data_IF_541478932514
#
_entry.id   IF_541478932514
#
_cell.length_a   1.000
_cell.length_b   1.000
_cell.length_c   1.000
_cell.angle_alpha   90.00
_cell.angle_beta   90.00
_cell.angle_gamma   90.00
#
_symmetry.space_group_name_H-M   'P 1'
#
loop_
_entity.id
_entity.type
_entity.pdbx_description
1 polymer ?
#
# COMPACT_ATOMS: atom_id res chain seq x y z
N UNK A 1 0.95 10.20 -25.02
CA UNK A 1 1.57 9.41 -23.92
C UNK A 1 0.56 8.37 -23.47
N UNK A 2 0.76 7.03 -23.61
CA UNK A 2 0.03 6.36 -22.81
C UNK A 2 0.75 5.60 -21.67
N UNK A 3 -0.38 4.96 -20.48
CA UNK A 3 0.07 4.14 -19.51
C UNK A 3 -0.35 2.70 -19.04
N UNK A 4 0.34 2.64 -18.67
CA UNK A 4 0.27 0.89 -18.14
C UNK A 4 -1.41 0.49 -17.13
N UNK A 5 -2.25 0.05 -17.69
CA UNK A 5 -3.55 0.04 -17.05
C UNK A 5 -3.41 -0.74 -15.17
N UNK A 6 -3.20 -1.89 -16.05
CA UNK A 6 -3.37 -3.20 -14.78
C UNK A 6 -2.39 -4.16 -14.71
N UNK A 7 -1.28 -3.76 -15.25
CA UNK A 7 -0.29 -5.39 -15.34
C UNK A 7 0.43 -5.46 -14.77
N UNK A 8 0.53 -4.19 -13.58
CA UNK A 8 1.42 -4.45 -12.12
C UNK A 8 0.11 -5.17 -10.75
N UNK A 9 -1.31 -4.61 -10.88
CA UNK A 9 -2.30 -4.45 -9.86
C UNK A 9 -2.12 -5.35 -8.72
N UNK A 10 -2.07 -6.95 -9.99
CA UNK A 10 -1.85 -8.24 -8.89
C UNK A 10 -0.75 -8.36 -7.91
N UNK A 11 0.42 -7.94 -8.50
CA UNK A 11 1.63 -8.36 -7.90
C UNK A 11 1.60 -7.22 -7.07
N UNK A 12 1.41 -5.80 -7.07
CA UNK A 12 1.11 -4.84 -5.83
C UNK A 12 0.16 -5.44 -4.70
N UNK A 13 -0.83 -6.15 -5.02
CA UNK A 13 -1.77 -6.48 -4.12
C UNK A 13 -1.58 -7.64 -3.10
N UNK A 14 -0.75 -8.61 -3.68
CA UNK A 14 0.25 -9.70 -3.19
C UNK A 14 1.55 -8.68 -2.50
N UNK A 15 1.72 -8.35 -2.82
CA UNK A 15 2.82 -7.59 -1.75
C UNK A 15 1.99 -7.20 -0.64
N UNK A 16 1.19 -5.90 -0.60
CA UNK A 16 0.69 -5.86 0.00
C UNK A 16 0.12 -6.54 1.43
N UNK A 17 -0.48 -8.05 0.54
CA UNK A 17 -0.89 -8.45 0.77
C UNK A 17 -0.13 -9.57 2.23
N UNK A 18 1.05 -9.77 1.76
CA UNK A 18 2.01 -10.42 1.83
C UNK A 18 3.19 -9.82 3.49
N UNK A 19 2.84 -7.98 3.32
CA UNK A 19 3.55 -7.64 4.04
C UNK A 19 2.36 -7.49 5.47
N UNK A 20 1.23 -7.51 5.22
CA UNK A 20 0.35 -7.61 6.52
C UNK A 20 0.38 -8.77 7.37
N UNK A 21 0.54 -10.07 6.11
CA UNK A 21 0.23 -11.43 6.66
C UNK A 21 1.98 -11.71 7.66
N UNK A 22 2.97 -10.98 7.01
CA UNK A 22 4.01 -11.44 7.18
C UNK A 22 4.25 -10.66 8.79
N UNK A 23 3.73 -9.52 9.18
CA UNK A 23 4.01 -8.41 10.54
C UNK A 23 2.27 -9.42 11.40
N UNK A 24 1.38 -9.47 11.05
CA UNK A 24 0.82 -10.24 12.12
C UNK A 24 1.22 -11.52 12.38
N UNK A 25 2.18 -12.30 11.69
CA UNK A 25 2.83 -13.19 12.08
C UNK A 25 4.19 -13.17 12.77
N UNK A 26 4.65 -12.06 12.97
CA UNK A 26 5.73 -11.76 13.23
C UNK A 26 7.32 -11.84 12.82
N UNK A 27 7.19 -12.20 11.01
CA UNK A 27 8.11 -13.39 10.37
C UNK A 27 9.19 -12.30 10.91
N UNK A 28 9.40 -10.98 10.97
CA UNK A 28 10.95 -10.36 10.40
C UNK A 28 11.57 -10.60 11.92
N UNK A 29 10.62 -10.22 12.89
CA UNK A 29 10.76 -10.49 14.54
C UNK A 29 11.35 -11.51 14.89
N UNK A 30 10.72 -12.68 14.61
CA UNK A 30 11.09 -13.84 14.89
C UNK A 30 12.01 -14.28 14.35
N UNK A 31 12.46 -14.40 12.78
CA UNK A 31 13.83 -14.59 12.25
C UNK A 31 15.08 -13.86 12.97
N UNK A 32 14.57 -12.56 13.17
CA UNK A 32 15.72 -11.47 13.28
C UNK A 32 16.25 -12.42 15.03
N UNK A 33 15.27 -12.51 15.65
CA UNK A 33 15.90 -13.22 17.28
C UNK A 33 16.21 -14.95 16.94
N UNK A 34 16.30 -15.49 16.57
CA UNK A 34 16.68 -16.31 16.20
C UNK A 34 17.98 -16.29 15.52
N UNK A 35 18.58 -15.58 14.07
CA UNK A 35 19.45 -15.61 13.58
C UNK A 35 20.48 -14.54 14.00
N UNK A 36 19.75 -13.16 14.89
CA UNK A 36 20.94 -11.76 15.51
C UNK A 36 21.49 -12.32 16.81
N UNK A 37 19.74 -12.14 17.40
CA UNK A 37 19.79 -12.44 18.62
C UNK A 37 20.40 -13.74 19.50
N UNK A 38 20.25 -15.01 18.87
CA UNK A 38 20.25 -16.36 19.21
C UNK A 38 19.07 -17.19 20.22
N UNK A 39 18.17 -16.70 19.88
CA UNK A 39 16.72 -16.33 21.03
C UNK A 39 16.13 -17.14 19.86
N UNK A 40 15.41 -18.82 20.45
CA UNK A 40 14.48 -19.76 20.66
C UNK A 40 13.82 -19.84 21.45
N UNK A 41 12.70 -18.48 21.33
CA UNK A 41 11.62 -18.00 22.47
C UNK A 41 10.62 -17.46 21.59
N UNK A 42 8.91 -17.92 21.94
CA UNK A 42 7.94 -17.95 21.33
C UNK A 42 7.24 -16.13 21.73
N UNK A 43 7.94 -16.25 23.22
CA UNK A 43 7.72 -15.40 24.13
C UNK A 43 8.13 -13.91 23.55
N UNK A 44 9.33 -13.43 22.72
CA UNK A 44 9.53 -12.20 22.67
C UNK A 44 8.90 -11.22 21.55
N UNK A 45 7.93 -11.75 21.07
CA UNK A 45 6.74 -11.46 20.86
C UNK A 45 5.66 -11.35 21.44
N UNK A 46 4.89 -11.12 22.65
CA UNK A 46 3.89 -11.55 23.18
C UNK A 46 2.39 -10.70 22.38
N UNK A 47 2.31 -9.79 21.73
CA UNK A 47 1.09 -9.20 21.55
C UNK A 47 0.77 -9.55 20.17
N UNK A 48 0.55 -10.85 20.04
CA UNK A 48 0.27 -11.31 18.94
C UNK A 48 -1.04 -11.56 18.84
N UNK A 49 -2.16 -11.17 18.15
CA UNK A 49 -3.52 -11.25 17.72
C UNK A 49 -3.92 -12.30 16.17
N UNK A 50 -5.27 -12.77 16.63
CA UNK A 50 -5.51 -13.72 15.16
C UNK A 50 -6.26 -12.49 14.57
N UNK A 51 -6.05 -12.73 13.34
CA UNK A 51 -5.79 -11.93 12.29
C UNK A 51 -7.40 -11.63 11.96
N UNK A 52 -8.28 -12.42 12.27
CA UNK A 52 -9.85 -12.09 12.45
C UNK A 52 -10.32 -11.19 13.26
N UNK A 53 -9.62 -11.07 14.55
CA UNK A 53 -9.71 -10.05 15.55
C UNK A 53 -9.49 -8.67 15.02
N UNK A 54 -8.45 -8.46 13.99
CA UNK A 54 -7.71 -7.14 13.40
C UNK A 54 -8.73 -6.39 12.40
N UNK A 55 -8.47 -5.12 12.37
CA UNK A 55 -9.05 -4.36 10.66
C UNK A 55 -8.09 -4.02 9.99
N UNK A 56 -7.97 -4.11 8.60
CA UNK A 56 -7.26 -3.07 7.82
C UNK A 56 -8.23 -2.46 7.44
N UNK A 57 -7.45 -1.18 7.07
CA UNK A 57 -7.55 0.29 6.01
C UNK A 57 -7.04 -0.01 4.92
N UNK A 58 -7.91 0.45 3.72
CA UNK A 58 -7.20 0.62 2.86
C UNK A 58 -7.70 1.95 2.27
N UNK A 59 -6.81 3.00 2.48
CA UNK A 59 -7.34 4.07 1.91
C UNK A 59 -6.67 4.61 0.21
N UNK A 60 -7.93 4.96 -0.31
CA UNK A 60 -8.11 4.48 -1.62
C UNK A 60 -8.80 3.49 -1.77
N UNK A 61 -10.01 2.95 -2.74
CA UNK A 61 -10.51 1.95 -2.78
C UNK A 61 -10.63 1.52 -4.64
N UNK A 62 -9.85 1.67 -5.33
CA UNK A 62 -9.14 1.33 -6.72
C UNK A 62 -9.07 0.09 -6.84
N UNK A 63 -8.47 -0.12 -8.00
CA UNK A 63 -8.09 -1.68 -8.47
C UNK A 63 -7.10 -2.61 -7.59
N UNK A 64 -6.50 -1.54 -7.00
CA UNK A 64 -5.24 -2.79 -6.23
C UNK A 64 -6.19 -3.04 -4.99
N UNK A 65 -6.64 -1.78 -4.00
CA UNK A 65 -7.38 -2.27 -3.15
C UNK A 65 -8.49 -3.16 -3.32
N UNK A 66 -9.20 -3.61 -4.05
CA UNK A 66 -10.11 -4.37 -4.56
C UNK A 66 -9.26 -5.53 -4.53
N UNK A 67 -8.58 -5.76 -5.21
CA UNK A 67 -7.56 -7.15 -4.98
C UNK A 67 -6.90 -7.55 -3.60
N UNK A 68 -6.81 -6.45 -2.90
CA UNK A 68 -6.33 -6.57 -1.10
C UNK A 68 -7.49 -7.26 -0.81
N UNK A 69 -8.25 -6.77 -0.66
CA UNK A 69 -9.45 -7.08 -0.26
C UNK A 69 -10.60 -8.31 -0.48
N UNK A 70 -10.06 -8.72 -1.97
CA UNK A 70 -10.45 -9.93 -2.03
C UNK A 70 -9.42 -11.05 -1.45
N UNK A 71 -8.08 -10.48 -1.68
CA UNK A 71 -6.90 -11.72 -1.29
C UNK A 71 -7.44 -11.69 0.07
N UNK A 72 -7.72 -10.95 0.90
CA UNK A 72 -7.68 -11.29 2.50
C UNK A 72 -9.19 -11.38 2.88
N UNK A 73 -10.14 -11.52 1.82
CA UNK A 73 -11.83 -12.42 2.39
C UNK A 73 -11.67 -13.47 2.86
N UNK A 74 -10.68 -14.53 2.64
CA UNK A 74 -10.39 -15.95 3.37
C UNK A 74 -10.05 -15.84 4.36
N UNK A 75 -9.45 -14.44 5.56
CA UNK A 75 -9.13 -14.76 6.69
C UNK A 75 -10.20 -14.19 7.98
N UNK A 76 -11.29 -13.71 7.07
CA UNK A 76 -12.26 -13.12 7.68
C UNK A 76 -12.15 -11.86 8.94
N UNK A 77 -11.10 -11.19 8.38
CA UNK A 77 -10.85 -10.06 8.81
C UNK A 77 -11.82 -8.60 8.54
N UNK A 78 -11.73 -7.86 9.08
CA UNK A 78 -12.65 -6.33 9.07
C UNK A 78 -12.08 -5.61 8.01
N UNK A 79 -12.37 -5.14 6.75
CA UNK A 79 -11.76 -4.24 5.77
C UNK A 79 -12.65 -3.31 5.88
N UNK A 80 -12.02 -1.97 6.27
CA UNK A 80 -12.74 -0.53 5.72
C UNK A 80 -11.97 -0.11 4.96
N UNK A 81 -12.29 0.96 4.52
CA UNK A 81 -11.61 1.42 2.99
C UNK A 81 -11.93 2.78 3.25
N UNK A 82 -11.35 4.19 2.43
CA UNK A 82 -11.93 5.09 2.31
C UNK A 82 -11.38 6.11 1.35
N UNK A 83 -12.82 6.38 0.51
CA UNK A 83 -12.56 6.86 -0.87
C UNK A 83 -13.46 7.79 -1.44
N UNK A 84 -13.25 9.07 -1.31
CA UNK A 84 -14.24 10.23 -1.81
C UNK A 84 -15.22 9.99 -3.04
N UNK A 85 -14.71 8.88 -4.25
CA UNK A 85 -15.81 8.74 -5.11
C UNK A 85 -16.21 7.25 -5.55
N UNK A 86 -16.16 6.53 -4.20
CA UNK A 86 -16.83 5.33 -4.51
C UNK A 86 -17.51 4.89 -3.33
N UNK A 87 -18.90 4.49 -3.55
CA UNK A 87 -20.19 4.57 -2.89
C UNK A 87 -20.02 3.00 -2.21
N UNK A 88 -20.92 2.90 -0.82
CA UNK A 88 -20.86 1.43 -0.14
C UNK A 88 -21.42 0.52 -1.08
N UNK A 89 -22.49 0.72 -2.10
CA UNK A 89 -22.56 -0.40 -3.03
C UNK A 89 -21.52 -0.77 -3.90
N UNK A 90 -20.53 -0.60 -3.79
CA UNK A 90 -19.08 -1.18 -4.40
C UNK A 90 -17.88 -2.06 -3.01
N UNK A 91 -18.29 -1.24 -2.04
CA UNK A 91 -17.50 -1.61 -1.23
C UNK A 91 -18.24 -3.33 -1.03
N UNK A 92 -19.88 -3.40 -0.83
CA UNK A 92 -20.70 -4.42 -0.59
C UNK A 92 -19.73 -5.39 -1.17
N UNK A 93 -19.53 -5.44 -2.93
CA UNK A 93 -19.37 -6.79 -3.46
C UNK A 93 -17.58 -7.07 -3.12
N UNK A 94 -17.17 -6.49 -2.19
CA UNK A 94 -15.93 -6.67 -1.56
C UNK A 94 -16.22 -7.25 0.05
N UNK A 95 -16.96 -7.27 0.47
CA UNK A 95 -17.22 -7.43 2.10
C UNK A 95 -16.46 -6.02 2.60
N UNK A 96 -16.67 -5.22 2.12
CA UNK A 96 -15.82 -3.93 2.72
C UNK A 96 -16.70 -2.85 3.11
N UNK A 97 -16.24 -2.40 4.46
CA UNK A 97 -17.16 -0.90 5.04
C UNK A 97 -16.08 0.47 4.53
N UNK A 98 -17.11 1.19 3.59
CA UNK A 98 -16.49 2.52 3.39
C UNK A 98 -16.99 3.62 4.36
N UNK A 99 -16.07 4.13 4.61
CA UNK A 99 -15.45 5.35 6.08
C UNK A 99 -15.05 6.54 5.49
N UNK A 100 -15.24 7.59 6.24
CA UNK A 100 -14.37 8.39 5.94
C UNK A 100 -13.01 8.40 6.75
N UNK A 101 -11.45 9.38 6.03
CA UNK A 101 -10.21 8.83 6.45
C UNK A 101 -9.92 9.21 7.77
N UNK A 102 -10.32 10.10 8.51
CA UNK A 102 -10.22 9.94 9.85
C UNK A 102 -10.97 8.57 10.78
N UNK A 103 -11.58 7.87 10.40
CA UNK A 103 -12.73 6.94 11.18
C UNK A 103 -11.38 5.73 10.67
N UNK A 104 -11.21 5.71 9.10
CA UNK A 104 -9.93 4.54 8.68
C UNK A 104 -8.91 4.65 9.49
N UNK A 105 -8.18 6.11 9.67
CA UNK A 105 -7.13 5.85 10.73
C UNK A 105 -7.86 5.95 12.36
N UNK A 106 -8.99 6.08 13.07
CA UNK A 106 -8.67 5.75 14.33
C UNK A 106 -9.09 4.31 14.48
N UNK A 107 -9.91 3.36 13.63
CA UNK A 107 -10.35 1.94 13.61
C UNK A 107 -9.11 1.11 13.16
N UNK A 108 -8.81 1.30 12.47
CA UNK A 108 -7.66 0.20 11.65
C UNK A 108 -6.40 -0.04 12.72
N UNK A 109 -6.10 -1.41 12.20
CA UNK A 109 -5.00 -1.96 12.68
C UNK A 109 -3.70 -2.00 11.63
N UNK A 110 -4.43 -2.14 10.89
CA UNK A 110 -3.32 -1.83 9.53
C UNK A 110 -3.77 -0.82 8.81
N UNK A 111 -3.01 0.08 7.54
CA UNK A 111 -3.52 0.95 7.06
C UNK A 111 -2.49 1.01 5.96
N UNK A 112 -3.17 0.44 4.40
CA UNK A 112 -2.29 0.46 3.34
C UNK A 112 -2.54 1.06 2.67
N UNK A 113 -2.07 2.60 1.99
CA UNK A 113 -2.18 3.58 1.03
C UNK A 113 -2.11 2.65 -0.48
N UNK A 114 -3.38 3.63 -1.18
CA UNK A 114 -4.07 3.10 -2.61
C UNK A 114 -4.14 4.01 -3.28
N UNK A 115 -3.75 5.45 -3.13
CA UNK A 115 -3.96 7.07 -3.71
C UNK A 115 -3.02 6.73 -4.93
N UNK A 116 -3.39 7.74 -5.68
CA UNK A 116 -2.15 7.95 -6.60
C UNK A 116 -1.78 9.18 -6.01
N UNK A 117 -0.67 9.84 -6.59
CA UNK A 117 0.15 10.61 -6.24
C UNK A 117 -0.82 12.10 -7.48
N UNK A 118 -1.22 13.22 -7.37
CA UNK A 118 -2.01 14.23 -8.21
C UNK A 118 -1.92 14.96 -7.16
N UNK A 119 -2.11 16.49 -7.68
CA UNK A 119 -2.11 17.55 -7.05
C UNK A 119 -3.04 17.74 -5.97
N UNK A 120 -4.17 16.95 -5.83
CA UNK A 120 -5.37 17.14 -4.86
C UNK A 120 -5.03 15.69 -3.89
N UNK A 121 -3.84 14.75 -4.08
CA UNK A 121 -3.23 13.99 -2.91
C UNK A 121 -1.96 14.20 -2.65
N UNK A 122 -1.16 14.72 -3.06
CA UNK A 122 -0.03 15.06 -2.69
C UNK A 122 -0.01 15.37 -1.33
N UNK A 123 0.51 15.38 -0.43
CA UNK A 123 0.94 15.32 1.14
C UNK A 123 -0.76 14.87 1.65
N UNK A 124 -1.28 14.32 1.48
CA UNK A 124 -3.06 14.07 1.97
C UNK A 124 -2.80 13.10 3.52
N UNK A 125 -1.73 12.36 3.35
CA UNK A 125 -1.76 11.75 4.93
C UNK A 125 -0.24 12.40 5.33
N UNK A 126 -0.99 13.35 6.90
CA UNK A 126 -0.25 13.94 7.31
C UNK A 126 -0.46 13.95 8.63
N UNK A 127 0.65 14.60 9.85
CA UNK A 127 -0.26 14.50 11.03
C UNK A 127 -1.68 14.32 11.85
N UNK A 128 -2.85 15.27 11.00
CA UNK A 128 -3.79 15.47 10.92
C UNK A 128 -4.65 14.14 11.29
N UNK A 129 -4.18 13.25 10.58
CA UNK A 129 -4.24 11.85 10.47
C UNK A 129 -3.88 11.08 11.05
N UNK A 130 -2.56 11.09 11.34
CA UNK A 130 -1.85 10.79 12.72
C UNK A 130 -2.25 11.05 13.48
N UNK A 131 -2.29 11.75 14.23
CA UNK A 131 -3.20 12.20 15.31
C UNK A 131 -4.45 11.21 15.47
N UNK A 132 -5.38 11.12 14.92
CA UNK A 132 -6.42 10.14 14.62
C UNK A 132 -6.00 8.57 15.58
N UNK A 133 -4.59 7.91 15.18
CA UNK A 133 -4.29 6.69 15.54
C UNK A 133 -4.14 6.85 16.84
N UNK A 134 -5.07 5.76 17.20
CA UNK A 134 -5.10 5.44 19.32
C UNK A 134 -3.85 4.85 19.73
N UNK A 135 -2.99 4.08 18.65
CA UNK A 135 -1.74 3.17 19.19
C UNK A 135 -1.51 2.30 18.34
N UNK A 136 -0.25 2.02 17.93
CA UNK A 136 -0.06 0.67 17.17
C UNK A 136 -0.15 0.45 16.11
N UNK A 137 -0.24 0.97 14.95
CA UNK A 137 -1.02 0.99 13.46
C UNK A 137 0.20 0.64 13.27
N UNK A 138 0.02 -0.47 11.89
CA UNK A 138 0.96 -0.86 10.98
C UNK A 138 0.74 -0.11 9.79
N UNK A 139 1.81 0.46 9.17
CA UNK A 139 1.28 1.48 7.89
C UNK A 139 2.41 0.98 6.75
N UNK A 140 1.58 0.95 5.55
CA UNK A 140 2.27 0.18 4.43
C UNK A 140 1.80 1.10 3.43
N UNK A 141 3.32 1.57 2.69
CA UNK A 141 2.99 2.68 1.72
C UNK A 141 3.60 1.91 0.43
N UNK A 142 2.81 1.55 -0.41
CA UNK A 142 3.23 1.24 -1.70
C UNK A 142 2.70 1.27 -3.29
N UNK A 143 1.88 3.15 -2.28
CA UNK A 143 1.48 4.10 -3.69
C UNK A 143 2.57 4.79 -4.09
N UNK A 144 2.62 5.65 -3.68
CA UNK A 144 4.13 6.99 -3.81
C UNK A 144 4.26 7.83 -2.46
N UNK A 145 5.51 8.12 -2.13
CA UNK A 145 6.48 8.55 -1.24
C UNK A 145 5.21 10.13 -1.02
N UNK A 146 5.52 10.79 -2.15
CA UNK A 146 5.05 12.05 -1.75
C UNK A 146 3.26 12.49 -1.34
N UNK A 147 2.37 11.06 -0.95
CA UNK A 147 0.99 10.95 -0.54
C UNK A 147 1.41 11.08 0.60
N UNK A 148 2.34 11.10 1.44
CA UNK A 148 2.66 11.48 2.90
C UNK A 148 4.05 12.36 2.93
N UNK A 149 3.18 13.16 4.38
CA UNK A 149 4.07 14.30 4.73
C UNK A 149 5.67 13.41 5.14
N UNK A 150 6.50 13.12 4.80
CA UNK A 150 7.30 12.06 5.35
C UNK A 150 7.82 12.44 6.83
N UNK A 151 8.04 13.47 6.90
CA UNK A 151 8.59 14.28 8.79
C UNK A 151 7.73 13.82 9.72
N UNK A 152 6.28 14.09 9.19
CA UNK A 152 5.19 14.14 10.38
C UNK A 152 4.90 11.88 10.40
N UNK A 153 5.35 11.44 9.25
CA UNK A 153 5.13 10.06 9.64
C UNK A 153 6.21 9.31 10.35
N UNK A 154 7.36 10.22 10.00
CA UNK A 154 8.58 9.79 11.08
C UNK A 154 8.40 10.37 12.05
N UNK A 155 7.74 10.88 13.03
CA UNK A 155 7.72 11.51 14.15
C UNK A 155 6.01 10.97 14.66
N UNK A 156 5.42 10.14 13.56
CA UNK A 156 4.59 9.57 14.50
C UNK A 156 4.81 7.70 14.40
N UNK A 157 6.12 7.22 13.94
CA UNK A 157 6.77 6.21 14.20
C UNK A 157 7.52 6.56 15.35
N UNK A 158 8.61 7.91 15.88
CA UNK A 158 9.20 8.20 17.11
C UNK A 158 7.99 7.78 18.10
N UNK A 159 6.98 8.50 18.37
CA UNK A 159 6.12 8.34 18.96
C UNK A 159 4.98 6.88 19.34
N UNK A 160 5.36 5.94 18.79
CA UNK A 160 5.17 5.02 18.52
C UNK A 160 3.57 4.99 18.26
N UNK A 161 2.95 5.63 17.70
CA UNK A 161 1.70 5.77 17.08
C UNK A 161 1.57 5.13 16.05
N UNK A 162 2.63 4.86 14.74
CA UNK A 162 2.50 3.79 14.37
C UNK A 162 4.32 2.99 14.33
N UNK A 163 3.54 2.01 15.12
CA UNK A 163 4.00 0.94 15.50
C UNK A 163 5.06 -0.09 14.39
N UNK A 164 4.80 0.05 13.46
CA UNK A 164 5.50 -0.73 12.15
C UNK A 164 5.35 -0.24 10.74
N UNK A 165 6.56 -0.11 9.99
CA UNK A 165 6.01 0.72 8.30
C UNK A 165 6.68 -0.52 7.75
N UNK A 166 6.04 -0.66 6.71
CA UNK A 166 6.22 -1.19 5.37
C UNK A 166 6.51 -0.29 4.26
N UNK A 167 7.32 0.38 3.69
CA UNK A 167 7.32 1.49 2.92
C UNK A 167 8.06 0.95 1.62
N UNK A 168 7.32 0.97 0.59
CA UNK A 168 8.19 0.79 -0.51
C UNK A 168 8.39 1.57 -1.42
N UNK A 169 7.96 2.40 -1.36
CA UNK A 169 8.42 4.00 -1.50
C UNK A 169 8.81 5.40 -0.95
N UNK A 170 9.68 6.17 -0.97
CA UNK A 170 9.81 7.29 -0.29
C UNK A 170 9.77 8.34 -1.38
N UNK A 171 9.58 9.88 -0.68
CA UNK A 171 9.27 11.05 -1.37
C UNK A 171 10.49 11.38 -2.24
N UNK A 172 11.57 10.89 -1.61
CA UNK A 172 12.78 10.78 -2.68
C UNK A 172 13.09 9.26 -3.02
N UNK A 173 12.90 9.10 -4.46
CA UNK A 173 12.71 7.76 -5.08
C UNK A 173 13.96 6.84 -5.03
N UNK A 174 15.25 8.02 -5.05
CA UNK A 174 16.78 7.16 -4.96
C UNK A 174 17.60 8.11 -3.45
N UNK A 175 17.06 7.88 -2.61
CA UNK A 175 17.65 8.00 -1.06
C UNK A 175 19.09 8.04 -0.75
N UNK A 176 19.87 8.73 -0.49
CA UNK A 176 21.20 8.37 0.78
C UNK A 176 20.59 7.37 1.88
N UNK A 177 20.50 5.97 1.66
CA UNK A 177 20.49 5.36 2.67
C UNK A 177 21.17 5.03 3.92
N UNK A 178 22.40 5.98 3.64
CA UNK A 178 23.99 5.72 4.55
C UNK A 178 23.32 7.20 5.66
N UNK A 179 22.07 8.09 5.20
CA UNK A 179 21.85 9.37 5.96
C UNK A 179 20.59 9.08 6.02
N UNK A 180 19.73 8.29 5.58
CA UNK A 180 18.02 8.35 5.60
C UNK A 180 17.50 7.94 6.86
N UNK A 181 16.94 9.03 8.18
CA UNK A 181 16.55 8.50 9.12
C UNK A 181 15.73 6.97 9.24
N UNK A 182 15.23 6.19 8.19
CA UNK A 182 14.33 5.34 8.03
C UNK A 182 15.09 4.15 8.10
N UNK A 183 16.06 4.42 7.40
CA UNK A 183 17.29 2.90 6.71
C UNK A 183 17.38 2.20 8.53
N UNK A 184 17.96 2.57 9.35
CA UNK A 184 18.73 1.93 10.08
C UNK A 184 17.49 1.31 11.43
N UNK A 185 16.12 1.72 11.15
CA UNK A 185 14.94 1.16 12.39
C UNK A 185 14.71 -0.53 12.42
N UNK A 186 14.83 -0.88 13.22
CA UNK A 186 13.91 -2.50 13.61
C UNK A 186 12.67 -2.86 13.30
N UNK A 187 11.45 -1.89 13.14
CA UNK A 187 10.12 -1.33 12.60
C UNK A 187 9.83 -1.06 11.70
N UNK A 188 10.81 -0.46 10.94
CA UNK A 188 10.55 -0.02 9.32
C UNK A 188 10.90 -1.08 8.45
N UNK A 189 10.92 -1.62 7.51
CA UNK A 189 10.77 -1.98 6.34
C UNK A 189 10.99 -1.53 5.29
N UNK A 190 11.94 -1.57 4.41
CA UNK A 190 12.16 -0.52 3.20
C UNK A 190 12.36 -1.52 1.85
N UNK A 191 11.30 -1.53 1.04
CA UNK A 191 11.62 -1.86 0.05
C UNK A 191 12.00 -1.21 -1.49
N UNK A 192 12.83 -1.38 -2.57
CA UNK A 192 13.47 -0.32 -3.15
C UNK A 192 11.88 -0.41 -4.34
N UNK A 193 10.75 0.34 -4.29
CA UNK A 193 9.88 0.78 -5.32
C UNK A 193 10.20 -0.87 -6.20
N UNK A 194 9.91 -2.37 -5.26
CA UNK A 194 9.77 -3.39 -5.72
C UNK A 194 8.25 -3.99 -6.05
N UNK A 195 7.12 -3.65 -5.54
CA UNK A 195 5.87 -4.27 -5.15
C UNK A 195 5.45 -4.33 -6.62
N UNK A 196 5.74 -4.13 -7.65
CA UNK A 196 5.11 -4.41 -8.84
C UNK A 196 5.78 -5.37 -9.41
N UNK A 197 7.14 -5.68 -9.14
CA UNK A 197 7.75 -6.64 -10.05
C UNK A 197 7.45 -8.00 -9.45
N UNK A 198 7.30 -8.54 -10.91
CA UNK A 198 7.42 -10.02 -11.10
C UNK A 198 7.60 -10.30 -12.48
N UNK A 199 8.08 -11.42 -13.44
CA UNK A 199 8.79 -11.92 -14.61
C UNK A 199 7.60 -11.85 -15.15
N UNK A 200 6.34 -12.24 -15.20
CA UNK A 200 4.63 -11.98 -15.51
C UNK A 200 4.90 -10.59 -15.70
N UNK A 201 4.58 -9.68 -14.45
CA UNK A 201 4.64 -7.89 -14.89
C UNK A 201 5.13 -7.57 -15.48
N UNK A 202 6.60 -7.52 -15.63
CA UNK A 202 7.66 -6.94 -16.61
C UNK A 202 7.12 -7.12 -18.29
N UNK A 203 6.88 -8.66 -18.38
CA UNK A 203 6.66 -9.39 -19.73
C UNK A 203 5.33 -8.65 -19.69
N UNK A 204 4.32 -8.40 -19.20
CA UNK A 204 3.35 -7.86 -19.73
C UNK A 204 2.83 -6.59 -20.07
N UNK A 205 3.63 -5.71 -19.00
CA UNK A 205 4.01 -4.20 -19.02
C UNK A 205 4.13 -3.99 -20.66
N UNK A 206 6.02 -4.59 -20.77
CA UNK A 206 6.43 -4.61 -22.12
C UNK A 206 5.28 -5.24 -23.46
N UNK A 207 4.70 -5.64 -23.69
CA UNK A 207 3.23 -6.23 -24.14
C UNK A 207 2.25 -5.34 -24.25
N UNK A 208 1.92 -4.70 -23.41
CA UNK A 208 0.99 -3.53 -23.48
C UNK A 208 1.55 -2.46 -24.07
N UNK A 209 2.82 -1.97 -23.65
CA UNK A 209 3.15 -0.43 -24.52
C UNK A 209 3.59 -1.32 -25.89
N UNK A 210 3.92 -2.22 -26.18
CA UNK A 210 4.28 -2.10 -27.54
C UNK A 210 2.93 -2.73 -28.12
N UNK A 211 1.69 -3.09 -27.68
CA UNK A 211 0.14 -3.02 -28.10
C UNK A 211 -0.37 -1.63 -28.26
N UNK A 212 -0.05 -0.73 -27.43
CA UNK A 212 -0.42 0.92 -27.63
C UNK A 212 0.66 1.71 -28.64
N UNK A 213 1.60 1.15 -29.14
CA UNK A 213 2.33 1.77 -30.02
C UNK A 213 1.60 1.67 -31.51
N UNK A 214 1.43 0.31 -31.18
CA UNK A 214 0.84 -0.45 -32.38
C UNK A 214 -0.74 0.34 -32.62
N UNK A 215 -1.29 -0.02 -31.89
CA UNK A 215 -2.59 0.56 -32.09
C UNK A 215 -2.67 2.31 -32.09
N UNK A 216 -1.86 2.85 -31.57
CA UNK A 216 -1.65 4.58 -32.04
C UNK A 216 -1.17 4.77 -33.03
N UNK A 217 0.01 4.02 -33.76
CA UNK A 217 0.19 4.31 -35.50
C UNK A 217 -0.82 3.70 -36.66
N UNK A 218 -1.37 2.58 -36.24
CA UNK A 218 -2.80 1.66 -37.07
C UNK A 218 -3.99 2.77 -36.94
N UNK A 219 -3.98 3.74 -35.77
CA UNK A 219 -5.34 4.93 -36.15
C UNK A 219 -6.52 3.94 -34.74
N UNK A 220 -6.13 2.86 -34.16
CA UNK A 220 -6.84 2.41 -32.88
C UNK A 220 -6.96 2.94 -31.77
N UNK A 221 -7.02 4.51 -31.94
CA UNK A 221 -6.95 5.10 -30.27
C UNK A 221 -7.67 4.48 -29.60
N UNK A 222 -8.92 4.14 -29.82
CA UNK A 222 -10.15 3.49 -28.30
C UNK A 222 -8.89 2.97 -27.87
N UNK A 223 -8.14 2.03 -28.81
CA UNK A 223 -7.54 0.82 -27.76
C UNK A 223 -6.28 1.07 -26.76
N UNK A 224 -6.31 2.09 -27.24
CA UNK A 224 -4.87 3.08 -26.27
C UNK A 224 -5.18 3.52 -24.95
N UNK A 225 -4.71 3.50 -24.40
CA UNK A 225 -4.86 4.00 -22.10
C UNK A 225 -5.38 5.48 -22.27
N UNK A 226 -4.12 6.08 -23.27
CA UNK A 226 -4.06 7.35 -23.34
C UNK A 226 -3.64 7.84 -24.62
N UNK A 227 -4.42 9.35 -25.48
CA UNK A 227 -3.61 9.66 -26.37
C UNK A 227 -4.02 10.84 -26.56
N UNK A 228 -2.05 11.56 -27.10
CA UNK A 228 -1.83 12.73 -27.13
C UNK A 228 -2.90 14.00 -27.56
N UNK A 229 -3.55 14.95 -26.98
CA UNK A 229 -4.76 15.99 -27.87
C UNK A 229 -5.72 15.40 -27.79
N UNK A 230 -6.08 13.54 -27.59
CA UNK A 230 -7.60 13.52 -27.09
C UNK A 230 -8.55 13.98 -25.93
N UNK A 231 -9.68 13.62 -25.95
CA UNK A 231 -10.37 13.50 -24.46
C UNK A 231 -10.18 12.36 -24.27
N UNK A 232 -9.52 12.21 -22.80
CA UNK A 232 -9.63 11.21 -21.89
C UNK A 232 -10.62 10.50 -22.13
N UNK A 233 -10.55 9.23 -23.02
CA UNK A 233 -11.28 7.89 -22.60
C UNK A 233 -11.48 7.60 -21.56
N UNK A 234 -11.80 7.79 -20.25
CA UNK A 234 -11.92 6.80 -18.94
C UNK A 234 -13.31 6.52 -18.91
N UNK A 235 -13.10 5.52 -19.44
CA UNK A 235 -13.91 4.25 -18.97
C UNK A 235 -13.79 3.49 -18.25
#
# INVERSE_FOLDING_TARGET
>A
VTHLRSAFSIDVADYVTACILAHNKRLFAYDRSVRRDKKWDYSVCPDIHRFNAETVGLAGFGQIARLVAKNLSGFGVRILAADPYIDQSVGDQYGVTMVDMKTLFRESDYISLHVPLIEGTEHLIGKELFDEIPDHLVFINSARGGVVVEQEMIDAIDSGKISYAYLDVLTDEYPDLNTHPLANRDNVILTPHVAFYSQESARDGRLQCCADIRNYFTGNYDKCVFVPGGNNVQK
#
